data_IF_863690938925
#
_entry.id   IF_863690938925
#
_cell.length_a   1.000
_cell.length_b   1.000
_cell.length_c   1.000
_cell.angle_alpha   90.00
_cell.angle_beta   90.00
_cell.angle_gamma   90.00
#
_symmetry.space_group_name_H-M   'P 1'
#
loop_
_entity.id
_entity.type
_entity.pdbx_description
1 polymer ?
#
# COMPACT_ATOMS: atom_id res chain seq x y z
N UNK A 1 6.61 -19.87 23.68
CA UNK A 1 7.08 -20.22 22.40
C UNK A 1 6.58 -19.04 22.28
N UNK A 2 6.85 -17.77 21.64
CA UNK A 2 6.43 -16.82 20.89
C UNK A 2 6.51 -17.17 19.60
N UNK A 3 5.46 -17.09 18.96
CA UNK A 3 5.06 -17.46 17.23
C UNK A 3 5.50 -16.33 16.82
N UNK A 4 7.07 -16.02 16.30
CA UNK A 4 7.55 -15.17 15.61
C UNK A 4 6.56 -15.53 14.46
N UNK A 5 5.44 -15.21 13.90
CA UNK A 5 5.02 -14.91 12.41
C UNK A 5 5.82 -14.14 12.11
N UNK A 6 6.92 -15.09 11.06
CA UNK A 6 7.76 -14.44 10.26
C UNK A 6 6.99 -13.85 9.00
N UNK A 7 6.70 -12.80 8.85
CA UNK A 7 6.63 -11.79 8.34
C UNK A 7 6.90 -12.30 6.36
N UNK A 8 5.71 -12.27 5.54
CA UNK A 8 6.35 -13.51 4.97
C UNK A 8 6.93 -12.15 3.88
N UNK A 9 8.52 -12.66 3.87
CA UNK A 9 9.32 -12.26 2.44
C UNK A 9 8.60 -12.43 1.64
N UNK A 10 7.88 -11.44 0.63
CA UNK A 10 7.82 -10.99 -0.86
C UNK A 10 8.71 -11.77 -1.97
N UNK A 11 9.33 -12.71 -1.67
CA UNK A 11 9.18 -13.88 -3.00
C UNK A 11 8.21 -13.39 -4.26
N UNK A 12 8.25 -13.57 -5.70
CA UNK A 12 7.88 -13.85 -6.37
C UNK A 12 6.30 -14.78 -6.36
N UNK A 13 6.19 -15.88 -5.79
CA UNK A 13 5.16 -16.65 -5.68
C UNK A 13 4.25 -15.90 -4.24
N UNK A 14 4.82 -15.29 -3.29
CA UNK A 14 3.96 -14.53 -2.75
C UNK A 14 3.83 -13.53 -3.05
N UNK A 15 4.30 -12.73 -3.84
CA UNK A 15 3.76 -11.33 -4.28
C UNK A 15 2.46 -10.97 -4.83
N UNK A 16 1.96 -11.97 -5.55
CA UNK A 16 0.82 -12.59 -6.34
C UNK A 16 -0.65 -12.40 -5.55
N UNK A 17 -0.37 -13.18 -4.53
CA UNK A 17 -1.30 -13.44 -3.17
C UNK A 17 -1.06 -12.51 -2.44
N UNK A 18 0.03 -11.74 -2.31
CA UNK A 18 0.00 -10.50 -1.31
C UNK A 18 -0.94 -9.29 -2.16
N UNK A 19 -0.59 -9.12 -2.95
CA UNK A 19 -1.23 -8.04 -4.30
C UNK A 19 -3.24 -8.24 -4.03
N UNK A 20 -3.07 -9.73 -4.18
CA UNK A 20 -4.24 -9.58 -4.21
C UNK A 20 -4.88 -9.38 -2.71
N UNK A 21 -4.86 -9.79 -1.72
CA UNK A 21 -4.80 -9.72 -0.20
C UNK A 21 -5.19 -7.79 -0.19
N UNK A 22 -4.07 -6.95 -0.30
CA UNK A 22 -4.18 -5.67 -0.48
C UNK A 22 -5.39 -4.87 -1.36
N UNK A 23 -5.65 -5.44 -2.58
CA UNK A 23 -6.49 -5.51 -3.02
C UNK A 23 -7.85 -5.28 -3.15
N UNK A 24 -7.94 -6.66 -2.17
CA UNK A 24 -9.32 -7.18 -1.67
C UNK A 24 -9.23 -6.24 -0.53
N UNK A 25 -8.54 -6.36 0.51
CA UNK A 25 -8.96 -5.13 1.91
C UNK A 25 -9.13 -4.27 1.75
N UNK A 26 -8.11 -3.48 0.73
CA UNK A 26 -9.11 -2.09 0.13
C UNK A 26 -10.62 -2.04 -0.29
N UNK A 27 -10.66 -2.61 -0.87
CA UNK A 27 -12.01 -3.13 -1.76
C UNK A 27 -12.89 -3.39 -1.00
N UNK A 28 -13.16 -3.44 0.28
CA UNK A 28 -13.61 -4.13 1.61
C UNK A 28 -14.03 -3.02 2.46
N UNK A 29 -13.22 -2.26 2.26
CA UNK A 29 -13.15 -0.70 2.94
C UNK A 29 -13.77 0.63 1.72
N UNK A 30 -13.74 0.09 0.75
CA UNK A 30 -14.02 1.09 -0.30
C UNK A 30 -12.48 1.92 -0.56
N UNK A 31 -11.47 1.74 -0.50
CA UNK A 31 -10.29 2.41 -0.31
C UNK A 31 -9.45 1.95 -1.64
N UNK A 32 -10.30 1.09 -2.91
CA UNK A 32 -9.25 0.18 -3.87
C UNK A 32 -9.00 1.53 -4.46
N UNK A 33 -9.84 2.50 -4.44
CA UNK A 33 -9.08 3.90 -5.81
C UNK A 33 -8.19 4.45 -5.39
N UNK A 34 -7.67 4.31 -4.22
CA UNK A 34 -6.57 5.12 -3.63
C UNK A 34 -5.11 4.62 -3.88
N UNK A 35 -5.34 2.98 -4.51
CA UNK A 35 -4.01 2.71 -4.57
C UNK A 35 -3.71 2.52 -5.88
N UNK A 36 -4.44 3.45 -6.74
CA UNK A 36 -4.55 3.96 -8.03
C UNK A 36 -4.06 6.12 -8.05
N UNK A 37 -3.55 6.92 -8.98
CA UNK A 37 -3.43 8.04 -8.90
C UNK A 37 -4.90 8.12 -9.00
N UNK A 38 -5.38 9.15 -7.88
CA UNK A 38 -6.98 10.18 -8.15
C UNK A 38 -6.39 11.24 -7.83
N UNK A 39 -7.26 11.83 -8.91
CA UNK A 39 -7.54 13.31 -8.18
C UNK A 39 -7.95 14.08 -7.08
N UNK A 40 -7.39 14.36 -6.34
CA UNK A 40 -7.54 15.09 -5.14
C UNK A 40 -9.35 15.89 -5.48
N UNK A 41 -9.92 15.31 -4.86
CA UNK A 41 -11.19 16.57 -4.69
C UNK A 41 -11.01 18.38 -4.52
N UNK A 42 -12.09 19.33 -4.95
CA UNK A 42 -11.57 20.60 -5.59
C UNK A 42 -12.27 21.34 -3.60
N UNK A 43 -13.42 20.31 -3.76
CA UNK A 43 -14.68 20.26 -2.46
C UNK A 43 -13.38 20.17 -0.88
N UNK A 44 -13.29 21.62 0.04
CA UNK A 44 -12.77 21.40 1.11
C UNK A 44 -13.11 20.16 1.95
N UNK A 45 -14.45 20.26 1.97
CA UNK A 45 -15.08 19.17 2.79
C UNK A 45 -14.81 17.71 2.81
N UNK A 46 -14.41 17.45 0.83
CA UNK A 46 -14.47 15.75 0.28
C UNK A 46 -12.74 15.78 0.63
N UNK A 47 -12.08 16.83 0.45
CA UNK A 47 -10.27 17.17 0.50
C UNK A 47 -9.94 16.55 1.90
N UNK A 48 -10.65 16.76 2.91
CA UNK A 48 -10.03 16.05 4.11
C UNK A 48 -10.25 14.98 4.13
N UNK A 49 -11.51 14.23 3.93
CA UNK A 49 -12.07 12.75 3.60
C UNK A 49 -11.15 11.84 2.76
N UNK A 50 -10.91 12.78 1.39
CA UNK A 50 -9.46 11.95 0.45
C UNK A 50 -8.02 12.23 1.30
N UNK A 51 -7.74 12.91 2.01
CA UNK A 51 -6.46 12.75 2.57
C UNK A 51 -6.41 11.49 3.74
N UNK A 52 -7.72 11.30 4.78
CA UNK A 52 -7.63 10.09 5.55
C UNK A 52 -8.02 9.26 4.93
N UNK A 53 -7.95 9.05 3.89
CA UNK A 53 -8.16 7.65 3.14
C UNK A 53 -7.06 7.07 2.38
N UNK A 54 -6.35 7.87 2.07
CA UNK A 54 -5.01 8.14 1.40
C UNK A 54 -4.02 7.49 2.68
N UNK A 55 -4.10 8.75 3.95
CA UNK A 55 -3.42 7.66 4.78
C UNK A 55 -3.53 6.42 5.51
N UNK A 56 -5.16 5.68 5.40
CA UNK A 56 -5.63 4.72 5.59
C UNK A 56 -4.72 3.58 4.96
N UNK A 57 -4.56 3.77 3.39
CA UNK A 57 -4.04 3.19 2.38
C UNK A 57 -2.69 2.93 2.41
N UNK A 58 -1.77 4.36 2.68
CA UNK A 58 -0.72 4.15 3.27
C UNK A 58 -0.32 3.63 4.36
N UNK A 59 -1.00 3.35 5.49
CA UNK A 59 -0.90 2.73 6.94
C UNK A 59 -0.72 1.04 6.41
N UNK A 60 -2.24 0.75 5.83
CA UNK A 60 -2.19 -0.87 5.09
C UNK A 60 -0.95 -1.38 4.12
N UNK A 61 -0.21 -0.36 3.27
CA UNK A 61 0.75 -0.45 2.54
C UNK A 61 2.22 -0.85 3.26
N UNK A 62 1.92 0.07 4.34
CA UNK A 62 3.25 -0.23 5.38
C UNK A 62 3.18 -1.10 6.57
N UNK A 63 2.27 -1.64 6.77
CA UNK A 63 1.74 -2.82 7.34
C UNK A 63 1.82 -4.03 6.39
N UNK A 64 1.74 -4.44 5.48
CA UNK A 64 1.54 -5.19 4.59
C UNK A 64 2.89 -5.59 3.81
N UNK A 65 4.05 -4.68 3.46
CA UNK A 65 5.05 -4.68 2.78
C UNK A 65 6.27 -5.42 3.55
N UNK A 66 6.06 -5.05 5.03
CA UNK A 66 7.54 -6.13 5.53
C UNK A 66 9.01 -4.91 5.51
N UNK A 67 9.76 -4.88 6.70
CA UNK A 67 10.44 -3.86 7.13
C UNK A 67 11.36 -3.99 5.30
N UNK A 68 11.82 -5.45 5.23
CA UNK A 68 12.71 -5.39 4.30
C UNK A 68 12.60 -4.63 2.91
N UNK A 69 10.99 -4.48 2.17
CA UNK A 69 10.80 -3.75 0.91
C UNK A 69 10.07 -2.72 1.42
N UNK A 70 9.83 -2.10 2.94
CA UNK A 70 9.50 -0.84 3.19
C UNK A 70 10.87 -0.24 2.66
N UNK A 71 12.10 -0.59 3.42
CA UNK A 71 13.20 0.18 3.50
C UNK A 71 13.95 0.40 1.63
N UNK A 72 13.25 -0.39 1.12
CA UNK A 72 13.60 -0.55 -0.32
C UNK A 72 12.65 0.49 -1.09
N UNK A 73 11.64 0.42 -1.24
CA UNK A 73 10.26 0.93 -2.06
C UNK A 73 9.87 2.40 -1.58
N UNK A 74 9.65 2.25 -0.02
CA UNK A 74 9.47 3.64 0.63
C UNK A 74 10.12 4.53 0.91
N UNK A 75 9.83 5.82 0.18
CA UNK A 75 10.70 6.68 0.54
C UNK A 75 10.38 8.04 0.94
N UNK A 76 11.40 9.22 1.82
CA UNK A 76 10.39 10.17 2.05
C UNK A 76 9.80 10.56 1.37
N UNK A 77 9.96 10.66 0.10
CA UNK A 77 9.21 11.44 -0.83
C UNK A 77 7.84 10.64 -1.53
N UNK A 78 7.87 9.69 -1.08
CA UNK A 78 6.61 8.79 -0.95
C UNK A 78 5.81 8.11 -0.34
N UNK A 79 6.65 8.11 1.18
CA UNK A 79 5.67 7.89 2.27
C UNK A 79 4.50 7.90 2.62
N UNK A 80 4.14 9.13 2.04
CA UNK A 80 2.37 9.39 2.27
C UNK A 80 1.55 9.23 1.19
N UNK A 81 2.25 9.22 0.01
CA UNK A 81 1.49 8.92 -1.40
C UNK A 81 1.38 7.09 -1.92
N UNK A 82 0.47 6.47 -1.23
CA UNK A 82 -0.29 5.01 -1.67
C UNK A 82 0.09 4.34 -2.77
N UNK A 83 -0.35 5.44 -4.53
CA UNK A 83 -0.31 5.37 -5.19
C UNK A 83 0.87 5.14 -6.05
N UNK A 84 2.08 6.00 -5.59
CA UNK A 84 3.23 5.83 -5.56
C UNK A 84 3.98 4.62 -5.32
N UNK A 85 3.72 4.45 -3.67
CA UNK A 85 4.27 3.09 -3.41
C UNK A 85 3.49 1.98 -4.35
N UNK A 86 2.47 1.98 -4.20
CA UNK A 86 1.63 0.76 -4.97
C UNK A 86 2.39 0.83 -6.45
N UNK A 87 2.35 1.85 -7.32
CA UNK A 87 3.12 2.01 -8.56
C UNK A 87 4.44 1.72 -8.69
N UNK A 88 5.37 1.64 -7.42
CA UNK A 88 7.22 1.56 -7.29
C UNK A 88 7.29 0.40 -7.40
N UNK A 89 6.17 -0.51 -6.29
CA UNK A 89 5.88 -2.38 -5.78
C UNK A 89 5.68 -2.81 -7.60
N UNK A 90 4.54 -2.56 -8.51
CA UNK A 90 4.21 -2.85 -9.36
C UNK A 90 5.11 -2.80 -10.74
N UNK A 91 5.59 -2.36 -10.37
CA UNK A 91 7.06 -1.68 -11.48
C UNK A 91 7.95 -2.82 -11.18
N UNK A 92 8.47 -3.45 -10.35
CA UNK A 92 9.20 -4.37 -10.05
C UNK A 92 9.03 -5.50 -10.51
N UNK A 93 10.64 -5.35 -11.41
CA UNK A 93 10.42 -7.17 -11.80
C UNK A 93 11.44 -7.70 -10.97
N UNK A 94 10.54 -8.99 -9.75
CA UNK A 94 11.06 -9.86 -9.11
C UNK A 94 11.60 -10.93 -9.88
N UNK A 95 12.67 -11.14 -9.87
CA UNK A 95 14.21 -12.33 -9.85
C UNK A 95 13.53 -13.44 -9.28
#
# INVERSE_FOLDING_TARGET
>A
MSDHKSLPILSATNFTSWKIKIKGYCMQHGLSKHLSATIPPAEPGKLETYKEQQLKVVGILHQMIGDTNYARFVTSTNEENPASIWNTLMSVKMK
#
